data_IF_353838703796
#
_entry.id   IF_353838703796
#
_cell.length_a   1.000
_cell.length_b   1.000
_cell.length_c   1.000
_cell.angle_alpha   90.00
_cell.angle_beta   90.00
_cell.angle_gamma   90.00
#
_symmetry.space_group_name_H-M   'P 1'
#
loop_
_entity.id
_entity.type
_entity.pdbx_description
1 polymer ?
#
# COMPACT_ATOMS: atom_id res chain seq x y z
N UNK A 1 -8.12 12.97 -15.21
CA UNK A 1 -9.30 11.84 -14.65
C UNK A 1 -8.25 10.84 -15.32
N UNK A 2 -7.82 10.68 -16.68
CA UNK A 2 -7.62 9.44 -17.60
C UNK A 2 -5.93 9.03 -16.54
N UNK A 3 -5.41 10.11 -16.42
CA UNK A 3 -3.85 9.40 -15.30
C UNK A 3 -3.84 9.01 -14.28
N UNK A 4 -5.37 9.59 -13.16
CA UNK A 4 -5.19 8.71 -12.21
C UNK A 4 -5.79 7.62 -12.05
N UNK A 5 -6.14 7.14 -13.16
CA UNK A 5 -6.69 5.18 -13.91
C UNK A 5 -5.44 4.69 -14.42
N UNK A 6 -4.77 5.43 -15.57
CA UNK A 6 -3.34 4.57 -15.44
C UNK A 6 -2.65 4.22 -14.13
N UNK A 7 -2.40 5.50 -13.41
CA UNK A 7 -1.95 5.25 -11.83
C UNK A 7 -2.15 4.46 -11.41
N UNK A 8 -3.74 3.94 -11.31
CA UNK A 8 -3.88 2.67 -10.45
C UNK A 8 -3.98 1.73 -11.54
N UNK A 9 -4.07 1.51 -12.58
CA UNK A 9 -3.40 0.39 -13.33
C UNK A 9 -1.55 0.19 -13.30
N UNK A 10 -1.08 0.70 -13.02
CA UNK A 10 0.60 0.85 -13.05
C UNK A 10 0.73 0.33 -11.24
N UNK A 11 -0.22 1.08 -9.99
CA UNK A 11 -0.04 0.51 -8.71
C UNK A 11 -0.73 -0.67 -8.57
N UNK A 12 -1.76 -1.11 -9.29
CA UNK A 12 -2.07 -2.67 -9.36
C UNK A 12 -0.85 -3.65 -9.87
N UNK A 13 -0.23 -3.24 -10.94
CA UNK A 13 0.88 -3.90 -11.30
C UNK A 13 2.05 -3.83 -10.40
N UNK A 14 2.17 -2.91 -9.62
CA UNK A 14 3.15 -2.97 -9.23
C UNK A 14 3.14 -3.84 -7.65
N UNK A 15 1.74 -3.87 -6.79
CA UNK A 15 1.32 -4.67 -6.09
C UNK A 15 1.50 -5.86 -6.64
N UNK A 16 1.10 -6.54 -7.38
CA UNK A 16 1.15 -7.51 -8.33
C UNK A 16 2.39 -8.46 -8.37
N UNK A 17 3.69 -7.60 -8.51
CA UNK A 17 5.14 -7.79 -8.36
C UNK A 17 5.75 -7.70 -7.67
N UNK A 18 5.90 -6.92 -6.71
CA UNK A 18 6.32 -6.55 -5.39
C UNK A 18 5.45 -6.49 -4.33
N UNK A 19 4.40 -6.88 -4.53
CA UNK A 19 3.40 -7.01 -3.09
C UNK A 19 4.05 -7.84 -1.70
N UNK A 20 4.42 -7.56 -0.96
CA UNK A 20 4.44 -8.12 0.22
C UNK A 20 3.07 -8.90 1.01
N UNK A 21 2.62 -9.84 -0.14
CA UNK A 21 1.19 -10.48 0.65
C UNK A 21 1.15 -10.98 1.95
N UNK A 22 2.37 -11.70 2.51
CA UNK A 22 2.34 -12.72 4.18
C UNK A 22 2.11 -11.39 4.86
N UNK A 23 2.89 -10.36 4.85
CA UNK A 23 2.50 -8.89 5.73
C UNK A 23 1.10 -8.01 5.85
N UNK A 24 0.86 -8.18 4.63
CA UNK A 24 -0.63 -7.91 4.35
C UNK A 24 -1.99 -8.59 4.63
N UNK A 25 -1.41 -10.00 5.01
CA UNK A 25 -2.47 -11.08 5.20
C UNK A 25 -2.62 -10.61 7.38
N UNK A 26 -1.15 -10.64 7.57
CA UNK A 26 -1.10 -10.53 8.86
C UNK A 26 -1.53 -9.14 9.17
N UNK A 27 -1.31 -8.33 8.62
CA UNK A 27 -1.22 -7.30 9.10
C UNK A 27 -2.69 -6.48 8.60
N UNK A 28 -3.87 -7.07 8.16
CA UNK A 28 -5.08 -6.68 7.61
C UNK A 28 -5.91 -5.60 8.13
N UNK A 29 -6.04 -6.11 9.56
CA UNK A 29 -6.98 -5.08 10.51
C UNK A 29 -6.23 -3.33 10.83
N UNK A 30 -4.85 -3.78 10.74
CA UNK A 30 -4.53 -2.50 10.48
C UNK A 30 -4.07 -1.71 9.38
N UNK A 31 -3.94 -2.58 8.23
CA UNK A 31 -4.03 -2.26 7.06
C UNK A 31 -5.49 -1.32 6.56
N UNK A 32 -6.58 -1.79 6.62
CA UNK A 32 -7.89 -1.18 6.85
C UNK A 32 -7.78 -0.16 7.40
N UNK A 33 -7.55 -0.52 9.07
CA UNK A 33 -7.41 0.63 9.79
C UNK A 33 -6.67 2.23 8.86
N UNK A 34 -5.92 1.70 8.26
CA UNK A 34 -4.95 2.82 7.85
C UNK A 34 -5.39 3.36 6.47
N UNK A 35 -5.76 2.77 5.51
CA UNK A 35 -6.42 2.91 4.15
C UNK A 35 -7.65 3.35 4.73
N UNK A 36 -8.45 2.96 5.36
CA UNK A 36 -9.93 3.94 5.88
C UNK A 36 -9.82 4.67 6.88
N UNK A 37 -8.95 5.62 7.13
CA UNK A 37 -8.13 6.23 8.32
C UNK A 37 -9.06 6.08 9.32
N UNK A 38 -9.21 5.06 9.90
CA UNK A 38 -10.53 4.60 10.72
C UNK A 38 -9.20 4.49 12.73
N UNK A 39 -8.27 5.30 12.65
CA UNK A 39 -7.21 5.59 13.43
C UNK A 39 -8.13 6.79 14.10
N UNK A 40 -8.01 6.45 15.62
CA UNK A 40 -9.15 7.69 16.41
C UNK A 40 -8.26 9.25 15.79
N UNK A 41 -7.15 9.58 15.51
CA UNK A 41 -6.98 10.78 15.13
C UNK A 41 -7.42 11.72 13.96
N UNK A 42 -7.80 10.94 12.86
CA UNK A 42 -8.17 11.13 12.43
C UNK A 42 -9.53 10.34 11.46
N UNK A 43 -10.38 10.39 12.08
CA UNK A 43 -11.94 9.24 11.41
C UNK A 43 -12.27 10.01 10.15
N UNK A 44 -12.18 9.60 8.96
CA UNK A 44 -13.04 10.11 7.83
C UNK A 44 -14.00 8.94 7.24
N UNK A 45 -15.23 9.29 6.75
CA UNK A 45 -16.34 8.43 6.41
C UNK A 45 -15.54 7.42 4.95
N UNK A 46 -15.90 6.71 4.97
CA UNK A 46 -15.52 5.32 3.68
C UNK A 46 -15.52 6.00 2.26
N UNK A 47 -16.18 6.61 1.62
CA UNK A 47 -15.96 7.59 0.54
C UNK A 47 -14.78 8.76 0.60
N UNK A 48 -14.90 9.15 1.82
CA UNK A 48 -13.96 10.42 2.17
C UNK A 48 -12.31 10.21 1.75
N UNK A 49 -12.24 8.80 2.59
CA UNK A 49 -10.99 8.00 2.46
C UNK A 49 -10.70 7.70 1.15
N UNK A 50 -11.68 6.74 0.48
CA UNK A 50 -11.30 6.41 -0.95
C UNK A 50 -11.10 7.46 -1.91
N UNK A 51 -12.01 8.83 -1.76
CA UNK A 51 -11.54 10.00 -2.56
C UNK A 51 -9.78 10.83 -2.43
N UNK A 52 -9.30 10.49 -0.82
CA UNK A 52 -8.12 10.74 -0.57
C UNK A 52 -7.20 9.94 -1.26
N UNK A 53 -7.56 8.70 -1.10
CA UNK A 53 -6.75 7.60 -1.55
C UNK A 53 -6.55 8.03 -3.35
N UNK A 54 -7.57 8.42 -4.30
CA UNK A 54 -7.52 8.47 -5.31
C UNK A 54 -7.22 9.71 -6.01
N UNK A 55 -7.03 10.71 -5.21
CA UNK A 55 -6.04 11.40 -5.33
C UNK A 55 -5.31 11.53 -5.17
N UNK A 56 -4.53 10.72 -4.14
CA UNK A 56 -2.75 10.50 -3.74
C UNK A 56 -2.54 9.80 -5.18
N UNK A 57 -3.50 9.15 -6.08
CA UNK A 57 -2.76 8.40 -7.09
C UNK A 57 -2.18 9.62 -8.41
N UNK A 58 -2.71 10.85 -7.93
CA UNK A 58 -1.54 11.83 -8.85
C UNK A 58 -0.25 11.90 -8.83
N UNK A 59 0.38 11.93 -7.34
CA UNK A 59 1.24 11.71 -7.11
C UNK A 59 1.90 9.72 -6.47
N UNK A 60 2.01 8.93 -7.43
CA UNK A 60 1.65 7.75 -7.65
C UNK A 60 3.31 7.47 -7.15
N UNK A 61 4.52 8.30 -6.60
CA UNK A 61 5.57 8.05 -7.08
C UNK A 61 5.41 8.28 -4.88
N UNK A 62 5.14 8.74 -4.73
CA UNK A 62 4.78 8.98 -3.12
C UNK A 62 3.80 7.81 -2.65
N UNK A 63 2.83 7.68 -3.07
CA UNK A 63 2.25 6.38 -2.71
C UNK A 63 2.92 5.44 -3.03
N UNK A 64 3.29 4.63 -3.83
CA UNK A 64 4.52 3.40 -3.66
C UNK A 64 5.63 3.74 -2.66
N UNK A 65 6.43 5.05 -2.43
CA UNK A 65 7.17 4.99 -1.43
C UNK A 65 6.88 4.92 -0.20
N UNK A 66 5.20 5.05 0.26
CA UNK A 66 4.28 4.60 1.27
C UNK A 66 4.41 3.48 1.41
N UNK A 67 3.73 2.70 0.42
CA UNK A 67 3.98 1.52 0.71
C UNK A 67 4.76 0.45 1.02
N UNK A 68 6.18 0.97 -0.02
CA UNK A 68 7.51 0.21 0.65
C UNK A 68 8.46 0.41 1.90
N UNK A 69 7.64 1.76 2.44
CA UNK A 69 7.78 2.64 3.81
C UNK A 69 7.06 1.62 4.66
N UNK A 70 5.73 1.20 4.79
CA UNK A 70 5.39 0.45 5.36
C UNK A 70 5.52 -1.16 5.22
N UNK A 71 6.53 -1.61 4.17
CA UNK A 71 6.80 -3.22 4.01
C UNK A 71 5.56 -3.81 3.34
N UNK A 72 4.53 -3.01 3.01
CA UNK A 72 3.33 -3.93 2.03
C UNK A 72 3.64 -3.88 0.40
N UNK A 73 5.23 -3.51 0.13
CA UNK A 73 5.97 -3.54 -0.96
C UNK A 73 7.15 -3.49 -1.09
N UNK A 74 7.57 -4.76 -1.30
CA UNK A 74 9.22 -5.20 -1.11
C UNK A 74 9.99 -4.36 -2.33
N UNK A 75 10.97 -3.79 -1.44
CA UNK A 75 12.13 -2.93 -2.53
C UNK A 75 12.21 -3.56 -3.53
N UNK A 76 12.90 -2.82 -4.65
CA UNK A 76 13.06 -3.70 -6.32
C UNK A 76 13.85 -4.36 -6.10
N UNK A 77 15.34 -4.66 -5.26
CA UNK A 77 16.50 -5.36 -5.60
C UNK A 77 16.55 -6.22 -4.16
N UNK A 78 15.19 -6.60 -3.56
CA UNK A 78 15.07 -7.58 -2.22
C UNK A 78 15.12 -9.06 -3.05
N UNK A 79 16.14 -9.67 -2.72
CA UNK A 79 16.17 -11.51 -2.73
C UNK A 79 15.55 -12.55 -1.97
N UNK A 80 15.08 -13.34 -2.43
CA UNK A 80 14.13 -14.02 -2.16
C UNK A 80 14.19 -14.59 -0.27
N UNK A 81 15.50 -14.84 -0.12
CA UNK A 81 15.99 -14.80 1.01
C UNK A 81 15.55 -13.55 1.67
N UNK A 82 16.14 -12.53 1.36
CA UNK A 82 16.04 -11.53 2.32
C UNK A 82 14.38 -11.15 2.38
N UNK A 83 13.90 -11.64 1.39
CA UNK A 83 12.58 -11.53 1.61
C UNK A 83 11.52 -12.28 2.41
N UNK A 84 12.38 -13.45 2.73
CA UNK A 84 11.97 -14.91 4.11
C UNK A 84 12.54 -13.84 5.26
N UNK A 85 13.58 -13.69 5.80
CA UNK A 85 13.91 -12.57 6.64
C UNK A 85 13.34 -11.78 7.17
N UNK A 86 13.08 -10.66 6.55
CA UNK A 86 11.68 -9.74 6.34
C UNK A 86 10.43 -9.81 6.88
N UNK A 87 10.13 -11.37 6.49
CA UNK A 87 8.60 -12.06 7.05
C UNK A 87 9.01 -12.85 8.28
N UNK A 88 10.40 -13.05 8.61
CA UNK A 88 10.63 -14.02 9.90
C UNK A 88 10.01 -14.21 11.32
N UNK A 89 9.39 -12.69 11.42
CA UNK A 89 8.57 -12.49 12.68
C UNK A 89 6.81 -12.07 12.52
N UNK A 90 6.74 -12.45 11.25
CA UNK A 90 5.17 -12.58 10.82
C UNK A 90 4.59 -13.35 11.29
#
# INVERSE_FOLDING_TARGET
MLQKLQNLFALYKIIKARGNMKLIRHSRKQLTGFIFCKNDLNRKPFFQAMLYWFNMLKGLDVLVWRLETFGFLYGPNLNDEEKKKLNQYL
#
